data_IF_846461206479
#
_entry.id   IF_846461206479
#
_cell.length_a   1.000
_cell.length_b   1.000
_cell.length_c   1.000
_cell.angle_alpha   90.00
_cell.angle_beta   90.00
_cell.angle_gamma   90.00
#
_symmetry.space_group_name_H-M   'P 1'
#
loop_
_entity.id
_entity.type
_entity.pdbx_description
1 polymer ?
#
# COMPACT_ATOMS: atom_id res chain seq x y z
N UNK A 1 -3.83 -15.63 3.98
CA UNK A 1 -4.04 -15.10 2.28
C UNK A 1 -2.98 -13.81 2.42
N UNK A 2 -3.68 -12.90 2.53
CA UNK A 2 -2.87 -11.68 2.76
C UNK A 2 -1.18 -11.68 3.01
N UNK A 3 -0.80 -11.59 4.01
CA UNK A 3 0.85 -12.09 3.94
C UNK A 3 1.38 -13.11 3.11
N UNK A 4 0.27 -14.33 2.50
CA UNK A 4 1.49 -14.80 1.48
C UNK A 4 1.55 -13.75 -0.07
N UNK A 5 0.49 -13.37 0.05
CA UNK A 5 0.41 -12.77 -1.42
C UNK A 5 1.46 -11.18 -1.55
N UNK A 6 1.40 -11.57 0.09
CA UNK A 6 2.30 -9.96 0.24
C UNK A 6 3.81 -10.43 0.27
N UNK A 7 4.33 -11.69 0.66
CA UNK A 7 5.44 -12.29 0.72
C UNK A 7 6.02 -12.36 -1.04
N UNK A 8 4.89 -13.45 -1.86
CA UNK A 8 5.33 -13.46 -3.39
C UNK A 8 5.23 -12.11 -4.15
N UNK A 9 4.44 -11.40 -3.72
CA UNK A 9 4.54 -9.81 -4.22
C UNK A 9 5.78 -8.85 -3.94
N UNK A 10 6.37 -9.09 -2.39
CA UNK A 10 7.62 -8.44 -1.86
C UNK A 10 8.72 -9.20 -2.71
N UNK A 11 8.33 -10.07 -2.77
CA UNK A 11 9.60 -10.90 -3.20
C UNK A 11 10.25 -11.06 -4.74
N UNK A 12 9.61 -10.79 -5.65
CA UNK A 12 9.17 -10.22 -7.06
C UNK A 12 9.29 -8.64 -7.19
N UNK A 13 9.18 -7.81 -6.09
CA UNK A 13 9.27 -6.63 -6.46
C UNK A 13 10.51 -6.18 -5.85
N UNK A 14 11.57 -7.15 -5.08
CA UNK A 14 12.66 -6.99 -4.51
C UNK A 14 13.93 -7.01 -5.63
N UNK A 15 13.33 -8.57 -6.29
CA UNK A 15 14.05 -8.79 -6.57
C UNK A 15 14.03 -7.93 -8.42
N UNK A 16 13.01 -8.01 -8.57
CA UNK A 16 12.68 -6.97 -10.19
C UNK A 16 12.68 -5.93 -10.11
N UNK A 17 12.86 -4.96 -9.47
CA UNK A 17 12.29 -3.67 -9.61
C UNK A 17 13.04 -2.91 -10.62
N UNK A 18 14.11 -2.85 -11.01
CA UNK A 18 14.78 -1.98 -12.04
C UNK A 18 14.02 -2.96 -13.75
N UNK A 19 14.04 -4.15 -13.41
CA UNK A 19 13.61 -4.85 -14.81
C UNK A 19 12.14 -4.04 -14.79
N UNK A 20 11.21 -3.86 -13.67
CA UNK A 20 9.48 -3.81 -13.39
C UNK A 20 9.67 -2.06 -13.94
N UNK A 21 10.68 -1.32 -13.50
CA UNK A 21 10.59 0.33 -14.11
C UNK A 21 10.76 0.09 -16.02
N UNK A 22 11.59 -0.56 -15.97
CA UNK A 22 12.31 -1.13 -17.41
C UNK A 22 11.04 -1.14 -18.01
N UNK A 23 10.19 -1.96 -18.07
CA UNK A 23 9.05 -2.96 -18.65
C UNK A 23 8.11 -1.72 -18.69
N UNK A 24 7.70 -0.76 -17.76
CA UNK A 24 6.93 0.11 -17.50
C UNK A 24 7.61 1.48 -18.72
N UNK A 25 8.42 0.88 -19.01
CA UNK A 25 9.15 2.45 -20.05
C UNK A 25 10.04 2.93 -19.31
N UNK A 26 10.09 3.40 -18.25
CA UNK A 26 11.15 4.52 -18.01
C UNK A 26 12.17 4.71 -18.45
N UNK A 27 12.46 5.83 -18.36
CA UNK A 27 13.94 6.31 -18.97
C UNK A 27 15.02 5.91 -17.63
N UNK A 28 16.40 5.70 -18.13
CA UNK A 28 17.20 5.21 -17.39
C UNK A 28 17.34 6.36 -16.08
N UNK A 29 17.48 7.23 -16.29
CA UNK A 29 17.71 7.70 -15.71
C UNK A 29 16.99 8.24 -14.09
N UNK A 30 15.30 7.75 -14.46
CA UNK A 30 14.34 7.07 -13.81
C UNK A 30 14.29 6.10 -13.03
N UNK A 31 14.97 4.95 -13.87
CA UNK A 31 15.42 3.59 -13.48
C UNK A 31 16.59 3.38 -12.04
N UNK A 32 17.30 4.23 -12.14
CA UNK A 32 18.67 5.06 -11.59
C UNK A 32 18.16 5.37 -10.35
N UNK A 33 17.24 6.27 -10.18
CA UNK A 33 16.71 7.19 -9.13
C UNK A 33 15.51 6.44 -8.09
N UNK A 34 14.81 5.71 -9.45
CA UNK A 34 13.19 4.90 -8.55
C UNK A 34 13.22 3.82 -7.97
N UNK A 35 14.43 3.13 -8.99
CA UNK A 35 14.95 1.54 -8.40
C UNK A 35 14.90 1.45 -6.74
N UNK A 36 15.51 2.01 -6.50
CA UNK A 36 15.68 1.81 -4.82
C UNK A 36 14.28 2.43 -3.78
N UNK A 37 13.51 3.06 -4.57
CA UNK A 37 11.95 3.84 -3.93
C UNK A 37 11.45 2.28 -4.36
N UNK A 38 11.32 1.97 -5.33
CA UNK A 38 10.13 0.51 -5.50
C UNK A 38 10.80 -0.59 -5.15
N UNK A 39 11.91 -0.56 -4.87
CA UNK A 39 12.63 -1.78 -3.87
C UNK A 39 11.99 -1.53 -2.46
N UNK A 40 12.16 -1.03 -1.96
CA UNK A 40 11.76 -0.42 -0.42
C UNK A 40 10.33 -0.46 -0.42
N UNK A 41 9.58 0.22 -1.19
CA UNK A 41 7.95 0.39 -1.40
C UNK A 41 7.34 -1.43 -1.54
N UNK A 42 7.71 -2.04 -2.53
CA UNK A 42 7.37 -3.20 -2.79
C UNK A 42 8.06 -4.69 -1.22
N UNK A 43 9.48 -4.13 -1.15
CA UNK A 43 10.03 -5.14 -0.16
C UNK A 43 9.09 -4.76 1.10
N UNK A 44 8.62 -3.53 1.16
CA UNK A 44 7.80 -3.38 2.69
C UNK A 44 6.45 -3.82 2.37
N UNK A 45 6.20 -4.10 1.27
CA UNK A 45 4.71 -3.95 0.73
C UNK A 45 3.43 -4.73 1.80
N UNK A 46 4.31 -5.85 2.82
CA UNK A 46 3.60 -6.34 4.12
C UNK A 46 2.24 -5.58 4.75
N UNK A 47 3.26 -4.37 5.27
CA UNK A 47 3.06 -3.40 5.96
C UNK A 47 1.54 -2.79 5.30
N UNK A 48 1.58 -2.13 3.88
CA UNK A 48 0.60 -1.82 3.04
C UNK A 48 -0.67 -2.79 2.99
N UNK A 49 -0.52 -3.78 2.77
CA UNK A 49 -1.36 -4.99 2.62
C UNK A 49 -1.94 -5.25 3.90
N UNK A 50 -1.45 -5.28 5.15
CA UNK A 50 -2.10 -5.86 6.21
C UNK A 50 -2.27 -4.46 6.80
N UNK A 51 -2.01 -3.15 6.76
CA UNK A 51 -3.43 -1.87 6.92
C UNK A 51 -4.34 -1.82 6.69
N UNK A 52 -4.64 -2.03 5.25
CA UNK A 52 -5.98 -2.19 4.58
C UNK A 52 -6.80 -3.75 4.69
N UNK A 53 -5.69 -4.72 5.02
CA UNK A 53 -6.93 -5.62 5.21
C UNK A 53 -7.45 -5.54 6.81
N UNK A 54 -6.78 -5.42 8.04
CA UNK A 54 -6.96 -4.80 8.74
C UNK A 54 -8.03 -3.81 8.75
N UNK A 55 -8.15 -2.74 8.14
CA UNK A 55 -9.35 -1.57 7.90
C UNK A 55 -10.56 -2.46 7.37
N UNK A 56 -10.13 -3.40 6.88
CA UNK A 56 -11.41 -3.92 6.18
C UNK A 56 -12.00 -4.96 7.29
N UNK A 57 -11.22 -5.69 7.76
CA UNK A 57 -12.05 -6.54 8.99
C UNK A 57 -12.72 -5.37 9.89
N UNK A 58 -11.71 -4.04 10.46
CA UNK A 58 -12.49 -2.85 11.43
C UNK A 58 -13.93 -2.65 11.12
N UNK A 59 -13.91 -2.38 9.57
CA UNK A 59 -14.96 -1.66 9.21
C UNK A 59 -16.04 -3.21 9.14
N UNK A 60 -15.76 -4.02 8.64
CA UNK A 60 -16.62 -5.38 8.38
C UNK A 60 -17.30 -5.49 9.77
N UNK A 61 -16.95 -5.60 11.04
CA UNK A 61 -16.83 -5.94 12.01
C UNK A 61 -17.78 -4.64 13.12
N UNK A 62 -18.31 -3.43 12.21
CA UNK A 62 -18.73 -2.47 12.24
C UNK A 62 -17.90 -1.50 13.85
N UNK A 63 -16.57 -2.10 13.34
CA UNK A 63 -15.52 -0.98 14.26
C UNK A 63 -15.11 0.16 13.63
N UNK A 64 -15.93 0.87 12.53
CA UNK A 64 -15.15 2.18 11.71
C UNK A 64 -14.22 3.10 12.46
N UNK A 65 -14.46 3.19 13.23
CA UNK A 65 -13.65 4.01 14.24
C UNK A 65 -11.92 3.77 14.42
N UNK A 66 -12.34 2.82 14.32
CA UNK A 66 -10.67 1.88 15.12
C UNK A 66 -9.67 2.11 13.40
N UNK A 67 -10.74 1.95 12.62
CA UNK A 67 -10.51 1.89 11.25
C UNK A 67 -9.80 3.31 11.05
N UNK A 68 -10.52 4.27 10.94
CA UNK A 68 -10.45 6.10 10.54
C UNK A 68 -8.99 5.75 11.59
N UNK A 69 -8.86 5.78 13.15
CA UNK A 69 -7.72 6.63 13.20
C UNK A 69 -6.44 5.62 13.32
N UNK A 70 -6.54 4.71 13.03
CA UNK A 70 -5.06 4.18 12.16
C UNK A 70 -4.42 4.35 10.86
N UNK A 71 -5.62 5.18 10.39
CA UNK A 71 -5.55 5.64 8.66
C UNK A 71 -4.70 7.49 9.35
N UNK A 72 -5.18 8.10 10.05
CA UNK A 72 -5.30 9.59 11.04
C UNK A 72 -3.75 9.27 11.08
N UNK A 73 -3.62 8.49 12.33
CA UNK A 73 -2.23 8.64 12.68
C UNK A 73 -1.41 7.66 11.82
N UNK A 74 -1.27 6.66 10.56
CA UNK A 74 -0.38 6.58 9.56
C UNK A 74 0.13 7.63 8.72
N UNK A 75 -1.22 8.65 8.33
CA UNK A 75 -1.08 10.13 7.36
C UNK A 75 -0.22 11.07 8.37
N UNK A 76 -0.25 11.20 9.59
CA UNK A 76 -0.37 12.07 10.43
C UNK A 76 1.48 11.77 10.38
N UNK A 77 2.24 10.48 10.76
CA UNK A 77 3.49 10.42 10.66
C UNK A 77 3.73 10.37 9.23
N UNK A 78 3.32 10.27 8.69
CA UNK A 78 4.26 10.09 7.13
C UNK A 78 4.39 11.80 6.53
N UNK A 79 3.07 12.50 7.03
CA UNK A 79 2.92 14.17 6.81
C UNK A 79 4.39 14.30 7.23
N UNK A 80 5.12 13.89 8.87
CA UNK A 80 5.72 14.63 9.20
C UNK A 80 7.40 13.90 9.06
N UNK A 81 7.31 12.81 8.44
CA UNK A 81 8.07 12.26 8.44
C UNK A 81 9.06 12.37 6.87
N UNK A 82 8.08 12.73 5.54
CA UNK A 82 8.30 13.01 4.55
C UNK A 82 9.17 14.02 4.43
N UNK A 83 8.78 15.29 4.73
CA UNK A 83 9.55 16.38 4.76
C UNK A 83 11.16 16.13 5.71
N UNK A 84 11.25 15.57 6.98
CA UNK A 84 12.16 15.10 7.32
C UNK A 84 13.39 14.31 6.46
N UNK A 85 12.99 13.40 6.14
CA UNK A 85 13.58 12.60 5.30
C UNK A 85 13.89 12.68 3.84
N UNK A 86 13.06 13.13 3.19
CA UNK A 86 13.44 14.11 1.95
C UNK A 86 14.55 14.83 1.84
N UNK A 87 14.10 16.18 2.84
CA UNK A 87 15.09 17.16 2.70
C UNK A 87 16.13 17.15 3.79
N UNK A 88 16.35 16.16 4.83
CA UNK A 88 17.01 15.66 5.54
C UNK A 88 17.03 16.63 6.93
N UNK A 89 16.03 17.16 7.09
CA UNK A 89 15.78 18.28 8.55
C UNK A 89 15.98 17.41 9.35
N UNK A 90 16.65 18.00 10.50
CA UNK A 90 17.15 18.02 11.56
C UNK A 90 18.55 16.80 12.07
N UNK A 91 17.85 16.01 12.63
CA UNK A 91 18.99 14.84 12.83
C UNK A 91 19.11 13.54 11.80
N UNK A 92 18.16 13.83 10.84
CA UNK A 92 18.04 12.72 9.78
C UNK A 92 18.70 12.84 8.27
N UNK A 93 19.54 12.12 7.70
CA UNK A 93 19.93 12.07 6.33
C UNK A 93 19.09 12.41 5.33
N UNK A 94 19.68 13.29 4.38
CA UNK A 94 19.32 13.59 3.56
C UNK A 94 18.64 12.61 2.45
N UNK A 95 17.70 11.85 2.17
CA UNK A 95 17.43 10.09 1.31
C UNK A 95 16.48 10.54 0.61
N UNK A 96 16.31 11.18 0.05
CA UNK A 96 15.39 11.85 -1.25
C UNK A 96 14.25 11.31 -1.35
N UNK A 97 14.12 10.53 -2.83
CA UNK A 97 13.38 9.75 -3.17
C UNK A 97 12.82 8.39 -2.13
N UNK A 98 14.22 7.95 -2.01
CA UNK A 98 13.88 6.63 -0.44
C UNK A 98 13.58 7.15 0.33
N UNK A 99 13.57 8.40 0.88
CA UNK A 99 13.34 8.19 1.87
C UNK A 99 11.45 8.71 2.37
N UNK A 100 10.88 9.11 1.28
CA UNK A 100 9.42 9.38 1.06
C UNK A 100 9.04 7.57 1.34
N UNK A 101 10.16 6.55 0.68
CA UNK A 101 9.33 5.20 0.79
C UNK A 101 9.25 4.71 2.41
N UNK A 102 10.49 4.84 2.73
CA UNK A 102 10.86 4.73 4.47
C UNK A 102 9.30 5.96 5.24
N UNK A 103 9.30 6.36 5.15
CA UNK A 103 8.61 7.59 5.70
C UNK A 103 7.20 6.73 5.67
N UNK A 104 6.48 6.17 4.48
CA UNK A 104 5.20 5.78 4.32
C UNK A 104 5.22 4.64 5.06
N UNK A 105 6.27 3.46 4.68
CA UNK A 105 6.35 2.30 5.47
C UNK A 105 6.56 2.29 7.05
N UNK A 106 6.71 3.57 7.27
CA UNK A 106 6.90 3.53 8.99
C UNK A 106 5.62 4.76 9.35
N UNK A 107 4.87 5.11 8.74
CA UNK A 107 3.71 5.49 9.15
C UNK A 107 2.76 4.67 8.80
N UNK A 108 2.86 4.10 7.50
CA UNK A 108 1.56 3.03 7.46
C UNK A 108 1.88 1.48 8.57
N UNK A 109 3.26 1.06 8.83
CA UNK A 109 4.16 0.40 10.03
C UNK A 109 3.06 0.78 11.23
N UNK A 110 2.97 2.40 11.89
CA UNK A 110 2.08 2.50 13.07
C UNK A 110 0.73 2.16 13.06
N UNK A 111 0.26 2.94 12.29
CA UNK A 111 -1.15 2.27 11.75
C UNK A 111 -1.16 0.95 11.84
N UNK A 112 -0.51 0.15 11.56
CA UNK A 112 -1.01 -1.77 11.68
C UNK A 112 -0.84 -1.78 13.34
N UNK A 113 0.36 -1.32 13.61
CA UNK A 113 0.66 -1.94 15.09
C UNK A 113 -0.09 -1.43 16.30
N UNK A 114 -1.22 -0.07 16.17
CA UNK A 114 -2.31 0.47 16.76
C UNK A 114 -3.71 -0.85 16.32
N UNK A 115 -3.68 -1.02 15.40
CA UNK A 115 -4.61 -2.02 14.83
C UNK A 115 -4.59 -3.53 15.69
N UNK A 116 -3.20 -3.87 15.25
CA UNK A 116 -2.72 -5.18 16.01
C UNK A 116 -3.17 -4.95 17.80
N UNK A 117 -2.89 -3.96 17.90
CA UNK A 117 -3.10 -3.56 19.74
C UNK A 117 -4.47 -3.71 19.91
N UNK A 118 -5.17 -3.16 18.76
CA UNK A 118 -6.37 -2.95 19.02
C UNK A 118 -7.19 -4.58 18.97
N UNK A 119 -6.90 -5.04 18.26
CA UNK A 119 -7.30 -6.43 17.92
C UNK A 119 -7.08 -7.62 19.23
N UNK A 120 -5.96 -7.23 19.70
CA UNK A 120 -5.23 -8.17 21.36
C UNK A 120 -5.94 -7.26 21.89
N UNK A 121 -5.81 -5.74 22.38
CA UNK A 121 -6.74 -5.90 23.96
C UNK A 121 -8.29 -5.82 23.92
N UNK A 122 -9.13 -6.56 22.76
CA UNK A 122 -10.40 -6.25 23.03
C UNK A 122 -10.95 -5.15 22.72
N UNK A 123 -10.65 -4.34 22.11
CA UNK A 123 -11.11 -2.63 22.88
C UNK A 123 -12.42 -2.41 21.40
N UNK A 124 -12.60 -3.40 21.00
CA UNK A 124 -13.17 -3.31 19.61
C UNK A 124 -14.29 -4.78 19.57
N UNK A 125 -15.57 -4.85 18.67
CA UNK A 125 -16.79 -6.18 18.65
C UNK A 125 -15.53 -7.15 18.51
N UNK A 126 -14.16 -7.22 17.98
CA UNK A 126 -12.92 -7.92 17.39
C UNK A 126 -12.69 -8.38 18.35
N UNK A 127 -11.76 -9.76 19.34
CA UNK A 127 -11.10 -10.15 19.77
C UNK A 127 -10.18 -10.71 19.33
N UNK A 128 -8.89 -11.20 19.18
CA UNK A 128 -8.17 -12.11 18.84
C UNK A 128 -7.84 -12.57 19.81
N UNK A 129 -8.83 -13.84 19.98
CA UNK A 129 -7.48 -14.54 20.83
C UNK A 129 -7.00 -16.12 20.59
N UNK A 130 -5.33 -16.51 21.26
CA UNK A 130 -4.58 -17.18 20.61
C UNK A 130 -4.86 -18.61 20.26
N UNK A 131 -6.10 -19.15 20.20
CA UNK A 131 -7.10 -20.54 20.96
C UNK A 131 -7.65 -20.45 19.32
N UNK A 132 -7.91 -19.22 18.92
CA UNK A 132 -8.94 -19.28 17.51
C UNK A 132 -8.10 -18.93 16.02
N UNK A 133 -6.59 -19.25 15.96
CA UNK A 133 -5.81 -19.57 14.75
C UNK A 133 -5.96 -20.90 14.49
N UNK A 134 -7.23 -21.15 13.64
CA UNK A 134 -7.16 -22.17 13.12
C UNK A 134 -7.28 -21.81 11.88
N UNK A 135 -6.93 -22.51 10.62
CA UNK A 135 -7.09 -22.49 8.96
C UNK A 135 -8.07 -23.46 9.10
N UNK A 136 -9.69 -22.25 8.62
CA UNK A 136 -10.53 -23.16 8.38
C UNK A 136 -10.46 -23.00 6.35
N UNK A 137 -10.28 -24.27 5.70
CA UNK A 137 -10.27 -23.90 4.33
C UNK A 137 -11.53 -23.69 3.93
N UNK A 138 -12.94 -24.22 3.91
CA UNK A 138 -14.45 -23.60 3.51
C UNK A 138 -14.26 -22.78 3.82
N UNK A 139 -13.51 -21.63 4.49
CA UNK A 139 -14.42 -20.03 4.97
C UNK A 139 -13.36 -19.63 4.38
N UNK A 140 -12.03 -19.47 3.77
CA UNK A 140 -10.98 -18.73 2.85
C UNK A 140 -11.59 -19.37 1.75
N UNK A 141 -12.07 -20.14 1.16
CA UNK A 141 -12.56 -20.50 -0.23
C UNK A 141 -14.13 -19.47 -0.76
N UNK A 142 -14.83 -19.82 0.27
CA UNK A 142 -15.68 -19.04 0.59
C UNK A 142 -15.04 -16.87 0.32
N UNK A 143 -14.40 -16.71 1.34
CA UNK A 143 -14.18 -15.23 1.23
C UNK A 143 -12.97 -14.97 -0.29
N UNK A 144 -12.65 -16.04 -0.82
CA UNK A 144 -11.68 -15.86 -2.34
C UNK A 144 -12.70 -15.44 -2.78
N UNK A 145 -13.74 -16.40 -3.20
CA UNK A 145 -14.84 -16.60 -4.11
C UNK A 145 -16.06 -15.18 -4.17
N UNK A 146 -16.53 -14.38 -3.03
CA UNK A 146 -16.87 -13.15 -2.60
C UNK A 146 -16.26 -12.50 -2.75
N UNK A 147 -15.04 -12.32 -2.66
CA UNK A 147 -14.12 -11.13 -2.97
C UNK A 147 -13.50 -10.70 -4.93
N UNK A 148 -13.68 -12.50 -5.77
CA UNK A 148 -13.65 -12.22 -6.71
C UNK A 148 -14.04 -11.58 -7.76
N UNK A 149 -15.26 -10.88 -7.76
CA UNK A 149 -16.37 -9.75 -8.22
C UNK A 149 -15.73 -8.21 -7.88
N UNK A 150 -15.55 -8.43 -6.43
CA UNK A 150 -14.82 -6.88 -6.03
C UNK A 150 -13.44 -6.47 -6.81
N UNK A 151 -12.62 -7.35 -6.44
CA UNK A 151 -11.35 -7.73 -7.37
C UNK A 151 -11.40 -7.42 -8.81
N UNK A 152 -12.03 -8.01 -9.33
CA UNK A 152 -12.30 -8.02 -10.94
C UNK A 152 -12.90 -6.53 -11.11
N UNK A 153 -13.51 -5.70 -10.11
CA UNK A 153 -14.24 -4.62 -10.66
C UNK A 153 -13.05 -3.84 -10.40
N UNK A 154 -12.21 -3.78 -9.20
CA UNK A 154 -10.87 -2.99 -9.16
C UNK A 154 -10.00 -2.93 -9.89
N UNK A 155 -9.63 -4.25 -10.68
CA UNK A 155 -9.03 -4.70 -12.01
C UNK A 155 -8.97 -3.72 -12.67
N UNK A 156 -10.28 -4.05 -13.42
CA UNK A 156 -11.36 -3.54 -14.79
C UNK A 156 -10.98 -1.99 -14.38
N UNK A 157 -11.89 -1.33 -13.49
CA UNK A 157 -11.33 0.04 -13.04
C UNK A 157 -9.75 1.06 -13.42
N UNK A 158 -8.71 -0.46 -12.71
CA UNK A 158 -7.60 0.49 -13.04
C UNK A 158 -6.66 0.14 -14.57
N UNK A 159 -7.51 -1.00 -14.88
CA UNK A 159 -6.83 -1.33 -16.41
C UNK A 159 -7.36 -0.06 -17.24
N UNK A 160 -8.48 0.25 -16.96
CA UNK A 160 -8.97 1.20 -17.81
C UNK A 160 -8.89 2.66 -18.00
N UNK A 161 -8.13 3.03 -16.09
CA UNK A 161 -7.78 3.92 -16.28
C UNK A 161 -5.95 4.55 -16.67
N UNK A 162 -5.44 3.35 -16.52
CA UNK A 162 -4.18 2.87 -17.20
C UNK A 162 -4.14 3.07 -18.75
N UNK A 163 -5.14 2.22 -19.23
CA UNK A 163 -4.95 2.79 -20.56
C UNK A 163 -5.56 3.89 -21.28
N UNK A 164 -6.66 4.67 -20.65
CA UNK A 164 -7.13 5.85 -20.75
C UNK A 164 -5.95 6.72 -20.86
N UNK A 165 -5.02 6.91 -19.21
CA UNK A 165 -3.62 7.56 -19.54
C UNK A 165 -2.66 7.94 -20.55
N UNK A 166 -2.46 5.70 -20.81
CA UNK A 166 -1.89 6.18 -22.49
C UNK A 166 -2.01 6.59 -23.36
N UNK A 167 -3.91 7.22 -23.87
CA UNK A 167 -4.06 7.57 -24.68
C UNK A 167 -4.08 8.93 -24.90
N UNK A 168 -4.34 9.28 -23.84
CA UNK A 168 -4.21 10.82 -23.44
C UNK A 168 -2.87 11.39 -23.60
N UNK A 169 -1.65 10.58 -22.99
CA UNK A 169 -0.70 11.05 -23.28
C UNK A 169 0.18 11.11 -25.10
N UNK A 170 -0.67 10.48 -25.47
CA UNK A 170 -0.79 10.31 -27.23
C UNK A 170 -0.77 11.88 -28.00
N UNK A 171 -1.81 12.57 -26.83
CA UNK A 171 -1.83 14.42 -27.48
C UNK A 171 -1.21 15.40 -26.79
N UNK A 172 0.02 14.64 -26.23
CA UNK A 172 0.96 15.72 -25.65
C UNK A 172 1.05 15.85 -23.93
N UNK A 173 2.30 16.12 -23.50
CA UNK A 173 2.01 16.12 -21.73
C UNK A 173 1.25 16.88 -21.40
N UNK A 174 0.43 18.33 -21.67
CA UNK A 174 -0.23 19.00 -21.01
C UNK A 174 -1.56 18.33 -20.94
N UNK A 175 -2.16 17.77 -21.77
CA UNK A 175 -3.38 17.38 -21.83
C UNK A 175 -3.61 15.88 -20.90
N UNK A 176 -2.22 15.14 -20.67
CA UNK A 176 -2.39 13.84 -20.01
C UNK A 176 -1.79 14.07 -18.49
N UNK A 177 -0.95 15.75 -18.17
CA UNK A 177 -1.06 16.57 -16.90
C UNK A 177 -2.58 16.66 -16.35
N UNK A 178 -3.62 16.96 -17.51
CA UNK A 178 -4.70 17.86 -17.06
C UNK A 178 -5.87 16.98 -16.95
N UNK A 179 -5.67 15.38 -17.53
CA UNK A 179 -6.68 14.33 -16.99
C UNK A 179 -6.02 14.13 -15.94
N UNK A 180 -4.97 13.89 -15.55
CA UNK A 180 -4.57 13.75 -14.15
C UNK A 180 -5.20 14.31 -13.01
N UNK A 181 -5.31 15.20 -13.38
CA UNK A 181 -5.41 16.52 -12.23
C UNK A 181 -7.01 16.19 -12.04
N UNK A 182 -7.84 16.31 -13.17
CA UNK A 182 -9.34 16.20 -13.59
C UNK A 182 -9.39 14.86 -12.75
N UNK A 183 -9.03 13.71 -12.51
CA UNK A 183 -9.25 12.38 -12.32
C UNK A 183 -8.74 11.83 -10.66
N UNK A 184 -8.22 12.79 -9.99
CA UNK A 184 -7.35 12.64 -8.65
C UNK A 184 -8.73 13.28 -7.66
#
# INVERSE_FOLDING_TARGET
>A
IGVLLAAILGTVGLAFAPDLLRFMKASDAVVETGSGFTRIMTGTNIVIFLLFLNNAIFRGAGDAKIAMHSLILANSINIVLDPCLIFGVGPFPELGLEGAAVATTIGRGCGVLYQLRALRKGRGRLALRGDALRIDWPVLTKLVRVSFGGITQFLIATASWTVLIRLVADFGDEPAAGYTIAVR
#
